data_IF_699633103905
#
_entry.id   IF_699633103905
#
_cell.length_a   1.000
_cell.length_b   1.000
_cell.length_c   1.000
_cell.angle_alpha   90.00
_cell.angle_beta   90.00
_cell.angle_gamma   90.00
#
_symmetry.space_group_name_H-M   'P 1'
#
loop_
_entity.id
_entity.type
_entity.pdbx_description
1 polymer ?
#
# COMPACT_ATOMS: atom_id res chain seq x y z
N UNK A 1 19.85 6.28 23.28
CA UNK A 1 17.95 6.65 22.72
C UNK A 1 17.81 6.01 21.44
N UNK A 2 17.18 5.54 21.33
CA UNK A 2 16.76 5.03 20.24
C UNK A 2 15.49 5.59 19.48
N UNK A 3 15.38 6.23 18.16
CA UNK A 3 14.11 6.58 17.20
C UNK A 3 13.19 5.75 17.13
N UNK A 4 11.72 6.41 18.23
CA UNK A 4 10.75 5.33 17.85
C UNK A 4 10.09 5.52 16.95
N UNK A 5 10.32 6.74 15.64
CA UNK A 5 9.50 6.36 14.49
C UNK A 5 10.18 5.67 13.74
N UNK A 6 9.37 4.75 12.92
CA UNK A 6 10.29 3.82 12.07
C UNK A 6 9.87 3.94 10.39
N UNK A 7 10.58 4.39 9.76
CA UNK A 7 10.51 4.44 8.22
C UNK A 7 10.05 3.27 7.89
N UNK A 8 10.03 2.00 8.62
CA UNK A 8 9.89 0.62 8.39
C UNK A 8 8.95 -0.30 8.32
N UNK A 9 8.06 -1.05 7.65
CA UNK A 9 6.80 -1.78 8.30
C UNK A 9 7.28 -1.90 10.17
N UNK A 10 6.06 -2.19 11.12
CA UNK A 10 6.04 -1.83 12.12
C UNK A 10 6.21 -3.31 12.79
N UNK A 11 6.79 -3.29 13.61
CA UNK A 11 6.94 -5.17 14.53
C UNK A 11 6.13 -5.30 15.32
N UNK A 12 5.51 -6.13 15.05
CA UNK A 12 4.29 -6.62 16.39
C UNK A 12 4.28 -6.27 17.51
N UNK A 13 4.99 -5.78 18.23
CA UNK A 13 5.08 -4.72 19.31
C UNK A 13 5.39 -3.33 19.73
N UNK A 14 5.55 -2.64 18.40
CA UNK A 14 5.49 -1.72 18.70
C UNK A 14 4.67 -0.48 18.15
N UNK A 15 4.45 0.27 19.15
CA UNK A 15 3.06 1.26 18.58
C UNK A 15 1.96 1.58 17.45
N UNK A 16 1.15 1.69 17.57
CA UNK A 16 0.15 0.97 16.10
C UNK A 16 -0.91 1.95 16.35
N UNK A 17 -0.65 3.32 15.51
CA UNK A 17 -1.84 4.55 16.16
C UNK A 17 -3.60 4.15 15.67
N UNK A 18 -4.16 4.18 16.39
CA UNK A 18 -5.42 3.59 16.31
C UNK A 18 -6.23 3.64 15.27
N UNK A 19 -6.24 2.21 14.37
CA UNK A 19 -6.82 1.48 13.56
C UNK A 19 -7.86 0.48 14.32
N UNK A 20 -8.20 0.20 15.42
CA UNK A 20 -8.60 -0.87 15.98
C UNK A 20 -10.22 -1.05 15.73
N UNK A 21 -10.48 -0.32 15.15
CA UNK A 21 -11.93 -0.20 14.26
C UNK A 21 -12.07 -1.53 13.16
N UNK A 22 -11.18 -0.47 12.22
CA UNK A 22 -10.45 -1.35 10.61
C UNK A 22 -10.22 -2.59 11.01
N UNK A 23 -9.30 -3.35 11.91
CA UNK A 23 -8.65 -4.29 12.22
C UNK A 23 -9.73 -5.38 12.70
N UNK A 24 -10.81 -4.48 13.74
CA UNK A 24 -11.90 -5.48 13.95
C UNK A 24 -12.95 -5.95 13.33
N UNK A 25 -13.46 -5.13 12.53
CA UNK A 25 -14.30 -4.86 11.22
C UNK A 25 -13.62 -6.49 10.42
N UNK A 26 -12.19 -6.09 10.12
CA UNK A 26 -11.42 -7.15 9.05
C UNK A 26 -11.40 -8.48 9.91
N UNK A 27 -10.98 -8.46 11.32
CA UNK A 27 -11.25 -10.18 12.04
C UNK A 27 -12.54 -10.47 12.23
N UNK A 28 -13.40 -9.76 12.16
CA UNK A 28 -15.04 -10.31 11.79
C UNK A 28 -15.21 -10.92 10.73
N UNK A 29 -14.92 -10.40 9.86
CA UNK A 29 -15.20 -10.88 8.76
C UNK A 29 -14.42 -11.91 7.96
N UNK A 30 -12.96 -11.74 8.53
CA UNK A 30 -12.15 -12.91 7.96
C UNK A 30 -12.47 -14.10 8.96
N UNK A 31 -12.99 -14.11 10.13
CA UNK A 31 -13.52 -15.35 11.01
C UNK A 31 -14.79 -15.84 10.49
N UNK A 32 -16.38 -14.94 9.72
CA UNK A 32 -16.93 -15.30 8.81
C UNK A 32 -16.60 -16.06 7.76
N UNK A 33 -15.72 -16.27 7.18
CA UNK A 33 -15.65 -16.48 5.74
C UNK A 33 -15.97 -15.52 4.69
N UNK A 34 -15.66 -14.31 5.20
CA UNK A 34 -16.06 -13.15 4.41
C UNK A 34 -15.06 -12.58 3.45
N UNK A 35 -14.93 -12.15 2.22
CA UNK A 35 -14.42 -12.13 1.44
C UNK A 35 -13.96 -10.02 1.81
N UNK A 36 -12.56 -9.59 1.42
CA UNK A 36 -12.87 -8.08 1.97
C UNK A 36 -11.49 -7.35 0.86
N UNK A 37 -12.28 -6.44 0.46
CA UNK A 37 -11.15 -5.31 -0.34
C UNK A 37 -10.61 -3.88 0.48
N UNK A 38 -9.24 -4.03 0.86
CA UNK A 38 -9.07 -2.78 1.47
C UNK A 38 -8.04 -1.81 0.63
N UNK A 39 -8.91 -0.55 0.18
CA UNK A 39 -8.12 0.27 -0.72
C UNK A 39 -7.47 1.24 0.23
N UNK A 40 -6.52 1.27 0.36
CA UNK A 40 -5.26 1.97 1.14
C UNK A 40 -4.57 2.84 0.03
N UNK A 41 -4.12 4.32 0.46
CA UNK A 41 -3.49 5.07 -0.32
C UNK A 41 -1.68 4.21 -0.14
N UNK A 42 -1.11 5.00 -0.82
CA UNK A 42 0.33 4.41 -1.03
C UNK A 42 1.32 5.36 0.49
N UNK A 43 1.52 4.22 0.82
CA UNK A 43 2.54 4.45 2.02
C UNK A 43 1.93 4.56 3.49
N UNK A 44 0.33 4.51 3.29
CA UNK A 44 -0.64 4.20 4.31
C UNK A 44 -0.51 3.35 5.45
N UNK A 45 0.76 2.27 5.79
CA UNK A 45 0.77 1.73 6.64
C UNK A 45 0.06 0.44 6.26
N UNK A 46 -0.55 0.10 4.88
CA UNK A 46 -1.22 -1.33 4.64
C UNK A 46 -0.63 -2.72 5.11
N UNK A 47 0.86 -2.74 5.14
CA UNK A 47 1.80 -3.63 5.26
C UNK A 47 1.49 -4.50 6.64
N UNK A 48 1.95 -2.83 7.26
CA UNK A 48 1.77 -3.52 8.88
C UNK A 48 0.62 -3.56 9.52
N UNK A 49 -0.78 -2.84 8.79
CA UNK A 49 -2.19 -3.60 9.47
C UNK A 49 -2.50 -4.64 9.11
N UNK A 50 -2.00 -5.29 7.78
CA UNK A 50 -1.77 -7.06 7.36
C UNK A 50 -1.67 -7.61 8.23
N UNK A 51 -0.11 -7.33 8.66
CA UNK A 51 0.38 -8.24 10.21
C UNK A 51 -0.37 -8.03 11.20
N UNK A 52 -1.02 -7.52 11.50
CA UNK A 52 -1.69 -6.91 13.08
C UNK A 52 -2.88 -7.58 12.61
N UNK A 53 -3.53 -7.90 11.67
CA UNK A 53 -5.17 -8.72 11.44
C UNK A 53 -3.92 -10.56 11.65
N UNK A 54 -3.01 -10.72 10.52
CA UNK A 54 -2.51 -11.83 10.65
C UNK A 54 -2.15 -12.63 11.88
N UNK A 55 -1.53 -11.97 12.59
CA UNK A 55 -1.10 -11.65 14.35
C UNK A 55 -2.37 -11.86 15.75
N UNK A 56 -3.47 -11.24 15.16
CA UNK A 56 -4.64 -11.25 15.74
C UNK A 56 -5.17 -13.00 15.52
N UNK A 57 -5.22 -13.11 14.22
CA UNK A 57 -5.93 -14.02 13.18
C UNK A 57 -5.39 -15.47 13.46
N UNK A 58 -4.05 -15.44 13.88
CA UNK A 58 -3.39 -16.36 14.29
C UNK A 58 -3.74 -16.47 15.75
N UNK A 59 -3.03 -15.72 16.87
CA UNK A 59 -3.70 -16.12 18.19
C UNK A 59 -5.04 -16.53 18.22
N UNK A 60 -5.88 -16.35 17.59
CA UNK A 60 -7.90 -16.78 17.45
C UNK A 60 -7.50 -18.48 16.85
N UNK A 61 -6.61 -18.88 16.75
CA UNK A 61 -6.27 -20.12 16.22
C UNK A 61 -6.35 -20.39 14.37
N UNK A 62 -6.49 -19.32 14.05
CA UNK A 62 -6.25 -19.50 12.05
C UNK A 62 -4.74 -19.57 11.91
N UNK A 63 -5.18 -20.26 11.02
CA UNK A 63 -3.88 -19.60 9.70
C UNK A 63 -4.03 -18.74 8.79
N UNK A 64 -2.68 -18.12 8.64
CA UNK A 64 -2.72 -16.72 7.65
C UNK A 64 -1.78 -16.98 6.90
N UNK A 65 -1.89 -16.75 5.55
CA UNK A 65 -0.54 -16.34 3.97
C UNK A 65 -0.95 -15.11 3.70
N UNK A 66 0.20 -14.37 3.54
CA UNK A 66 0.55 -13.41 3.05
C UNK A 66 1.21 -13.07 2.25
N UNK A 67 0.63 -13.03 1.10
CA UNK A 67 1.47 -13.04 -0.87
C UNK A 67 1.47 -11.50 -1.46
N UNK A 68 2.73 -11.05 -1.07
CA UNK A 68 2.60 -9.64 -1.98
C UNK A 68 2.66 -9.98 -3.80
N UNK A 69 1.93 -9.54 -4.05
CA UNK A 69 2.01 -9.98 -5.86
C UNK A 69 2.49 -8.56 -6.57
N UNK A 70 3.03 -7.21 -5.58
CA UNK A 70 3.81 -6.89 -6.56
C UNK A 70 5.03 -6.90 -7.57
N UNK A 71 4.68 -6.31 -8.89
CA UNK A 71 5.24 -6.14 -9.86
C UNK A 71 5.74 -7.58 -10.52
N UNK A 72 5.07 -8.63 -10.39
CA UNK A 72 5.08 -10.19 -10.69
C UNK A 72 4.55 -9.74 -12.02
N UNK A 73 5.76 -10.57 -13.05
CA UNK A 73 5.80 -10.55 -14.39
C UNK A 73 4.88 -11.43 -15.26
N UNK A 74 4.12 -12.26 -14.50
CA UNK A 74 3.54 -13.43 -15.38
C UNK A 74 2.82 -13.93 -14.20
N UNK A 75 1.77 -15.02 -14.75
CA UNK A 75 0.70 -15.61 -13.71
C UNK A 75 1.83 -16.63 -12.80
N UNK A 76 2.62 -16.88 -13.64
CA UNK A 76 3.39 -18.47 -12.77
C UNK A 76 4.17 -18.03 -11.53
N UNK A 77 5.25 -16.42 -11.61
CA UNK A 77 5.17 -16.06 -11.20
C UNK A 77 4.38 -15.46 -9.64
N UNK A 78 2.93 -14.90 -10.06
CA UNK A 78 1.73 -14.60 -9.17
C UNK A 78 1.55 -16.17 -8.40
N UNK A 79 1.65 -17.44 -8.96
CA UNK A 79 1.07 -18.82 -8.86
C UNK A 79 2.82 -19.31 -7.91
N UNK A 80 4.41 -18.79 -7.93
CA UNK A 80 5.18 -19.60 -7.39
C UNK A 80 4.86 -18.38 -6.04
N UNK A 81 4.51 -16.72 -6.04
CA UNK A 81 4.50 -16.13 -4.55
C UNK A 81 3.73 -16.67 -3.15
N UNK A 82 2.07 -16.75 -3.92
CA UNK A 82 1.10 -17.53 -3.58
C UNK A 82 1.56 -18.49 -2.79
N UNK A 83 2.11 -19.35 -3.38
CA UNK A 83 3.27 -20.94 -3.50
C UNK A 83 3.67 -20.88 -1.98
N UNK A 84 4.76 -19.99 -2.03
CA UNK A 84 5.41 -19.54 -1.15
C UNK A 84 4.86 -18.76 0.36
N UNK A 85 3.85 -18.40 -0.06
CA UNK A 85 3.51 -17.55 1.42
C UNK A 85 2.51 -18.47 2.07
N UNK A 86 1.84 -19.55 1.42
CA UNK A 86 1.05 -20.82 1.87
C UNK A 86 2.11 -21.50 2.40
N UNK A 87 3.16 -22.10 2.11
CA UNK A 87 3.98 -23.04 2.88
C UNK A 87 4.65 -22.41 3.43
N UNK A 88 5.18 -20.99 3.89
CA UNK A 88 5.63 -20.35 4.94
C UNK A 88 4.34 -20.25 6.37
N UNK A 89 3.02 -19.64 6.05
CA UNK A 89 2.38 -19.81 6.73
C UNK A 89 1.98 -21.58 7.77
N UNK A 90 2.00 -22.75 6.61
CA UNK A 90 1.72 -23.50 6.97
C UNK A 90 2.89 -24.18 8.25
N UNK A 91 4.27 -23.61 7.37
CA UNK A 91 5.44 -24.19 8.26
C UNK A 91 6.01 -23.80 9.61
N UNK A 92 4.80 -23.12 10.21
CA UNK A 92 4.71 -22.31 11.30
C UNK A 92 4.27 -22.97 12.59
N UNK A 93 3.59 -24.13 12.39
CA UNK A 93 2.94 -25.03 12.83
C UNK A 93 3.45 -26.29 12.45
N UNK A 94 4.43 -26.80 13.02
CA UNK A 94 4.59 -28.20 12.88
C UNK A 94 3.53 -29.43 12.49
N UNK A 95 2.68 -29.46 13.54
CA UNK A 95 0.93 -30.26 13.23
C UNK A 95 0.56 -29.68 12.04
N UNK A 96 0.17 -29.11 11.87
CA UNK A 96 -0.80 -28.34 10.53
C UNK A 96 0.17 -28.14 8.92
N UNK A 97 1.36 -28.55 9.47
CA UNK A 97 2.17 -28.98 8.37
C UNK A 97 2.34 -30.08 8.16
N UNK A 98 2.95 -31.26 9.28
CA UNK A 98 2.80 -32.58 9.20
C UNK A 98 1.79 -33.10 8.66
N UNK A 99 0.35 -32.46 8.59
CA UNK A 99 -0.98 -32.43 8.05
C UNK A 99 -1.40 -32.40 6.92
N UNK A 100 -0.39 -31.27 6.38
CA UNK A 100 -0.83 -30.69 5.15
C UNK A 100 0.29 -30.79 4.08
N UNK A 101 1.58 -31.48 4.69
CA UNK A 101 2.31 -31.59 3.71
C UNK A 101 2.65 -32.48 2.59
N UNK A 102 1.72 -33.28 2.32
CA UNK A 102 1.08 -34.32 1.15
C UNK A 102 -0.03 -33.29 0.32
N UNK A 103 -0.13 -31.67 0.43
CA UNK A 103 -1.31 -30.96 0.03
C UNK A 103 0.07 -29.83 -0.94
N UNK A 104 1.16 -29.88 0.13
CA UNK A 104 1.85 -28.44 -0.28
C UNK A 104 3.46 -29.28 -1.04
N UNK A 105 3.38 -30.91 -1.28
CA UNK A 105 4.44 -31.18 -1.91
C UNK A 105 5.07 -31.22 -2.91
N UNK A 106 3.55 -30.29 -3.96
CA UNK A 106 3.63 -29.82 -5.53
C UNK A 106 3.84 -28.73 -5.81
N UNK A 107 4.49 -27.94 -4.96
CA UNK A 107 4.43 -26.75 -4.04
C UNK A 107 5.89 -26.63 -3.66
N UNK A 108 6.79 -27.21 -3.11
CA UNK A 108 8.22 -27.25 -2.24
C UNK A 108 8.92 -26.34 -3.23
N UNK A 109 9.55 -25.50 -1.95
CA UNK A 109 10.47 -24.57 -3.18
C UNK A 109 11.66 -25.10 -3.25
N UNK A 110 12.50 -25.76 -4.04
CA UNK A 110 13.85 -25.69 -4.80
C UNK A 110 14.71 -24.92 -4.85
N UNK A 111 15.46 -24.70 -3.73
CA UNK A 111 16.77 -24.20 -3.76
C UNK A 111 17.72 -24.68 -4.82
N UNK A 112 17.93 -24.08 -5.81
CA UNK A 112 19.30 -24.05 -6.57
C UNK A 112 20.13 -23.29 -6.38
N UNK A 113 21.33 -23.78 -6.37
CA UNK A 113 22.29 -22.84 -6.66
C UNK A 113 22.76 -22.27 -8.10
N UNK A 114 22.92 -21.21 -8.30
CA UNK A 114 23.77 -20.85 -9.26
C UNK A 114 24.57 -20.83 -9.46
N UNK A 115 25.45 -21.47 -10.86
CA UNK A 115 27.10 -20.71 -11.30
C UNK A 115 27.63 -19.82 -10.49
N UNK A 116 27.42 -18.60 -10.17
CA UNK A 116 27.70 -17.53 -9.71
C UNK A 116 27.41 -17.02 -7.83
N UNK A 117 27.38 -18.53 -7.69
CA UNK A 117 26.96 -19.01 -5.73
C UNK A 117 25.91 -17.98 -5.31
N UNK A 118 24.47 -17.59 -6.25
CA UNK A 118 23.63 -17.03 -5.56
C UNK A 118 22.42 -18.14 -5.46
N UNK A 119 21.84 -18.22 -4.76
CA UNK A 119 20.13 -19.17 -4.49
C UNK A 119 19.32 -18.44 -5.28
N UNK A 120 18.48 -19.42 -6.01
CA UNK A 120 17.22 -18.67 -7.31
C UNK A 120 16.52 -20.08 -5.83
N UNK A 121 15.11 -19.68 -5.51
CA UNK A 121 14.21 -20.32 -5.00
C UNK A 121 13.06 -20.66 -6.36
N UNK A 122 13.06 -21.60 -6.53
CA UNK A 122 11.71 -21.55 -7.57
C UNK A 122 10.84 -23.38 -7.26
N UNK A 123 9.53 -22.90 -7.65
CA UNK A 123 8.49 -24.31 -6.85
C UNK A 123 8.91 -25.31 -8.23
N UNK A 124 8.66 -26.34 -7.53
CA UNK A 124 8.74 -27.89 -8.73
C UNK A 124 7.24 -28.45 -8.41
N UNK A 125 6.22 -27.92 -9.76
CA UNK A 125 5.19 -28.58 -9.95
C UNK A 125 5.48 -29.67 -10.30
N UNK A 126 4.95 -30.94 -9.80
CA UNK A 126 4.80 -32.24 -10.11
C UNK A 126 4.58 -32.29 -11.70
N UNK A 127 5.21 -32.36 -12.53
CA UNK A 127 4.76 -32.99 -13.85
C UNK A 127 3.35 -32.81 -14.95
N UNK A 128 2.22 -32.12 -14.14
CA UNK A 128 0.56 -32.41 -14.47
C UNK A 128 -0.17 -30.92 -14.75
N UNK A 129 1.03 -30.10 -14.36
CA UNK A 129 -0.23 -28.42 -14.34
C UNK A 129 0.34 -28.12 -15.53
N UNK A 130 -0.46 -27.23 -16.29
CA UNK A 130 0.23 -26.59 -17.84
C UNK A 130 0.65 -25.06 -17.10
N UNK A 131 1.77 -24.47 -17.12
CA UNK A 131 1.99 -22.94 -16.82
C UNK A 131 1.16 -21.96 -17.14
N UNK A 132 1.37 -20.84 -16.72
CA UNK A 132 0.27 -19.93 -16.32
C UNK A 132 -0.77 -19.48 -15.83
N UNK A 133 -1.89 -19.20 -16.33
CA UNK A 133 -2.88 -19.26 -15.14
C UNK A 133 -3.46 -20.37 -14.52
N UNK A 134 -3.47 -21.71 -15.57
CA UNK A 134 -3.95 -23.23 -14.65
C UNK A 134 -2.75 -23.17 -13.87
N UNK A 135 -1.65 -22.89 -13.53
CA UNK A 135 -0.95 -23.28 -12.78
C UNK A 135 -1.32 -21.91 -11.18
N UNK A 136 -1.87 -21.08 -11.03
CA UNK A 136 -2.41 -20.21 -10.63
C UNK A 136 -3.67 -20.67 -10.13
N UNK A 137 -4.47 -20.89 -10.58
CA UNK A 137 -5.83 -21.66 -10.50
C UNK A 137 -5.29 -22.95 -9.64
N UNK A 138 -4.21 -23.81 -9.82
CA UNK A 138 -4.11 -25.01 -9.01
C UNK A 138 -3.59 -24.57 -7.56
N UNK A 139 -3.00 -23.48 -7.66
CA UNK A 139 -2.26 -22.81 -6.45
C UNK A 139 -3.37 -22.84 -5.49
N UNK A 140 -4.06 -21.58 -6.12
CA UNK A 140 -5.20 -20.92 -5.23
C UNK A 140 -6.63 -21.72 -4.94
N UNK A 141 -6.39 -22.82 -5.82
CA UNK A 141 -7.36 -23.99 -5.30
C UNK A 141 -6.90 -24.97 -4.39
N UNK A 142 -5.54 -25.27 -4.64
CA UNK A 142 -5.15 -26.22 -3.32
C UNK A 142 -5.49 -25.30 -2.00
N UNK A 143 -5.53 -23.88 -1.90
CA UNK A 143 -6.11 -23.11 -0.23
C UNK A 143 -7.32 -23.61 0.17
N UNK A 144 -8.06 -24.01 -0.59
CA UNK A 144 -9.32 -24.48 -0.35
C UNK A 144 -9.46 -25.89 0.37
N UNK A 145 -8.43 -27.13 -0.46
CA UNK A 145 -8.19 -28.07 0.55
C UNK A 145 -8.17 -27.72 1.50
N UNK A 146 -6.83 -26.97 2.36
CA UNK A 146 -6.55 -26.56 3.29
C UNK A 146 -7.29 -26.50 4.14
N UNK A 147 -8.59 -25.43 3.62
CA UNK A 147 -9.78 -24.73 4.91
C UNK A 147 -10.35 -25.97 4.74
N UNK A 148 -11.17 -26.49 3.92
CA UNK A 148 -12.03 -27.60 3.87
C UNK A 148 -11.90 -29.41 4.71
N UNK A 149 -10.52 -29.64 4.26
CA UNK A 149 -10.23 -31.15 4.42
C UNK A 149 -9.63 -30.91 6.14
N UNK A 150 -9.49 -29.73 6.51
CA UNK A 150 -8.99 -29.85 8.45
C UNK A 150 -9.66 -29.18 8.92
N UNK A 151 -11.22 -28.37 8.30
CA UNK A 151 -11.45 -27.23 9.05
C UNK A 151 -11.10 -26.27 10.21
N UNK A 152 -9.40 -26.10 9.42
CA UNK A 152 -8.62 -24.55 9.27
C UNK A 152 -9.22 -23.85 9.18
N UNK A 153 -9.90 -22.51 9.85
CA UNK A 153 -9.71 -21.23 9.64
C UNK A 153 -8.95 -20.52 8.83
N UNK A 154 -8.55 -20.23 7.48
CA UNK A 154 -7.71 -19.61 6.67
C UNK A 154 -7.83 -18.04 5.88
N UNK A 155 -7.24 -17.44 6.41
CA UNK A 155 -6.99 -15.67 5.48
C UNK A 155 -5.96 -16.20 4.80
N UNK A 156 -6.41 -15.13 3.47
CA UNK A 156 -5.21 -15.34 2.43
C UNK A 156 -5.29 -13.48 2.26
N UNK A 157 -4.06 -13.14 2.55
CA UNK A 157 -3.79 -11.51 2.53
C UNK A 157 -3.03 -11.88 1.08
N UNK A 158 -3.42 -10.84 -0.52
CA UNK A 158 -2.89 -10.92 -1.62
C UNK A 158 -2.26 -9.07 -1.53
N UNK A 159 -1.44 -9.08 -1.37
CA UNK A 159 -1.38 -7.60 -1.46
C UNK A 159 -0.58 -6.76 -2.86
N UNK A 160 -0.78 -5.82 -3.36
CA UNK A 160 -1.10 -5.71 -4.59
C UNK A 160 -1.58 -6.38 -5.51
N UNK A 161 -2.73 -6.51 -5.24
CA UNK A 161 -3.58 -7.68 -6.31
C UNK A 161 -3.81 -7.34 -7.38
N UNK A 162 -4.12 -5.94 -7.52
CA UNK A 162 -3.79 -5.25 -8.74
C UNK A 162 -3.27 -5.35 -10.11
N UNK A 163 -2.12 -5.65 -9.58
CA UNK A 163 -0.85 -6.00 -10.68
C UNK A 163 -0.89 -7.16 -11.28
N UNK A 164 -2.28 -8.04 -11.26
CA UNK A 164 -2.13 -9.11 -11.45
C UNK A 164 -3.18 -8.77 -12.88
N UNK A 165 -4.41 -7.87 -12.74
CA UNK A 165 -5.28 -7.10 -13.99
C UNK A 165 -4.36 -6.13 -14.65
N UNK A 166 -2.90 -5.74 -14.18
CA UNK A 166 -1.67 -5.06 -15.08
C UNK A 166 -0.79 -5.97 -16.36
N UNK A 167 -1.24 -7.48 -15.98
CA UNK A 167 -0.65 -8.23 -16.54
C UNK A 167 -1.25 -8.47 -18.07
N UNK A 168 -0.73 -8.98 -19.21
CA UNK A 168 -1.06 -9.50 -21.06
C UNK A 168 -2.70 -9.52 -21.01
N UNK A 169 -2.38 -10.66 -20.15
CA UNK A 169 -3.66 -12.11 -19.89
C UNK A 169 -4.76 -11.32 -18.32
N UNK A 170 -4.79 -10.12 -17.53
CA UNK A 170 -5.36 -9.55 -17.18
C UNK A 170 -6.46 -10.26 -16.97
N UNK A 171 -8.08 -10.45 -17.21
CA UNK A 171 -8.96 -10.36 -17.79
C UNK A 171 -9.02 -11.86 -17.62
N UNK A 172 -8.40 -12.86 -18.04
CA UNK A 172 -8.61 -14.17 -17.93
C UNK A 172 -7.77 -14.50 -17.03
N UNK A 173 -6.86 -13.89 -15.87
CA UNK A 173 -6.65 -14.23 -14.30
C UNK A 173 -7.60 -13.74 -14.01
N UNK A 174 -8.10 -12.82 -13.79
CA UNK A 174 -9.27 -12.51 -13.31
C UNK A 174 -10.59 -13.07 -12.98
N UNK A 175 -11.06 -13.70 -14.33
CA UNK A 175 -11.83 -14.44 -14.52
C UNK A 175 -11.48 -15.53 -13.65
N UNK A 176 -10.78 -16.28 -13.70
CA UNK A 176 -9.95 -18.03 -13.23
C UNK A 176 -10.13 -18.05 -12.02
N UNK A 177 -9.49 -16.97 -11.61
CA UNK A 177 -9.20 -16.37 -9.53
C UNK A 177 -10.50 -16.08 -9.10
N UNK A 178 -11.44 -15.44 -9.61
CA UNK A 178 -12.98 -15.05 -9.27
C UNK A 178 -13.68 -16.79 -9.22
N UNK A 179 -13.49 -17.31 -10.35
CA UNK A 179 -14.41 -19.20 -10.22
C UNK A 179 -13.79 -19.80 -9.29
N UNK A 180 -12.58 -19.94 -9.11
CA UNK A 180 -11.78 -20.30 -8.30
C UNK A 180 -11.93 -20.01 -6.86
N UNK A 181 -11.82 -18.22 -6.70
CA UNK A 181 -12.44 -17.97 -4.57
C UNK A 181 -13.67 -17.95 -4.53
N UNK A 182 -14.66 -17.79 -5.07
CA UNK A 182 -16.34 -17.67 -4.86
C UNK A 182 -16.92 -19.06 -4.10
N UNK A 183 -16.14 -20.21 -4.27
CA UNK A 183 -16.80 -21.49 -3.45
C UNK A 183 -15.80 -21.77 -2.57
N UNK A 184 -14.79 -21.18 -1.95
CA UNK A 184 -13.99 -21.72 -0.77
C UNK A 184 -14.19 -21.36 0.32
N UNK A 185 -13.99 -21.89 1.39
CA UNK A 185 -14.38 -21.93 2.53
C UNK A 185 -13.05 -20.63 3.00
N UNK A 186 -12.12 -20.19 2.64
CA UNK A 186 -11.17 -19.32 3.37
C UNK A 186 -11.53 -18.31 3.24
N UNK A 187 -10.97 -17.12 3.53
CA UNK A 187 -11.18 -15.95 3.77
C UNK A 187 -10.50 -14.70 3.30
N UNK A 188 -10.65 -14.17 2.11
CA UNK A 188 -9.88 -13.46 1.49
C UNK A 188 -9.56 -11.70 1.30
N UNK A 189 -8.15 -11.26 1.70
CA UNK A 189 -8.22 -9.80 1.83
C UNK A 189 -7.59 -9.47 0.58
N UNK A 190 -7.88 -8.92 -0.12
CA UNK A 190 -7.60 -8.06 -1.30
C UNK A 190 -6.70 -6.44 -0.90
N UNK A 191 -6.02 -6.37 -0.87
CA UNK A 191 -4.91 -5.28 -0.68
C UNK A 191 -4.56 -4.78 -1.75
N UNK A 192 -4.53 -3.46 -1.77
CA UNK A 192 -3.83 -2.59 -3.64
C UNK A 192 -3.47 -1.23 -2.99
N UNK A 193 -2.41 -0.68 -3.47
CA UNK A 193 -2.20 1.03 -3.80
C UNK A 193 -2.30 1.57 -4.69
N UNK A 194 -2.69 0.76 -6.12
CA UNK A 194 -3.69 1.39 -7.09
C UNK A 194 -4.83 1.36 -6.27
N UNK A 195 -6.02 2.51 -6.21
CA UNK A 195 -7.06 2.21 -5.25
C UNK A 195 -8.10 2.32 -6.73
N UNK A 196 -7.59 2.94 -7.87
CA UNK A 196 -9.17 2.99 -8.79
C UNK A 196 -8.92 1.40 -9.54
N UNK A 197 -7.55 0.70 -9.50
CA UNK A 197 -8.14 -0.13 -10.50
C UNK A 197 -8.62 -1.41 -9.84
N UNK A 198 -7.76 -1.00 -8.33
CA UNK A 198 -8.60 -2.24 -7.35
C UNK A 198 -10.39 -1.81 -7.38
N UNK A 199 -10.21 -1.05 -6.78
CA UNK A 199 -12.00 -0.70 -7.29
C UNK A 199 -12.75 -0.75 -8.14
N UNK A 200 -12.26 -0.61 -9.30
CA UNK A 200 -12.77 -0.89 -10.60
C UNK A 200 -13.22 -2.82 -10.98
N UNK A 201 -11.84 -3.54 -10.17
CA UNK A 201 -12.38 -5.04 -10.36
C UNK A 201 -13.37 -5.57 -9.42
N UNK A 202 -13.83 -4.63 -8.22
CA UNK A 202 -14.57 -5.34 -7.49
C UNK A 202 -15.79 -4.73 -7.28
N UNK A 203 -16.44 -3.16 -7.78
CA UNK A 203 -17.16 -2.51 -8.19
C UNK A 203 -17.76 -2.12 -9.65
N UNK A 204 -17.22 -2.69 -10.50
CA UNK A 204 -17.75 -2.51 -11.87
C UNK A 204 -18.35 -3.56 -12.09
N UNK A 205 -19.67 -3.75 -12.69
CA UNK A 205 -20.34 -5.20 -13.53
C UNK A 205 -19.74 -5.09 -14.30
N UNK A 206 -18.92 -4.58 -15.30
CA UNK A 206 -17.97 -5.44 -16.39
C UNK A 206 -17.16 -6.12 -15.99
N UNK A 207 -16.49 -6.70 -14.81
CA UNK A 207 -15.34 -7.00 -13.87
C UNK A 207 -15.82 -8.04 -13.23
N UNK A 208 -14.86 -9.69 -13.65
CA UNK A 208 -15.26 -10.85 -12.99
C UNK A 208 -15.55 -10.44 -11.46
N UNK A 209 -14.67 -9.82 -10.62
CA UNK A 209 -14.89 -9.70 -9.31
C UNK A 209 -16.07 -8.82 -8.54
N UNK A 210 -16.89 -8.39 -9.21
CA UNK A 210 -18.15 -7.66 -9.29
C UNK A 210 -18.98 -8.19 -8.16
N UNK A 211 -18.74 -7.47 -7.38
CA UNK A 211 -19.73 -7.78 -5.65
C UNK A 211 -19.13 -8.98 -5.13
N UNK A 212 -17.56 -9.29 -5.36
CA UNK A 212 -16.96 -10.78 -4.55
C UNK A 212 -16.31 -10.42 -3.79
N UNK A 213 -16.64 -9.59 -2.56
CA UNK A 213 -16.16 -8.92 -1.90
C UNK A 213 -16.55 -7.25 -1.11
N UNK A 214 -16.61 -7.54 0.11
CA UNK A 214 -16.85 -5.91 0.93
C UNK A 214 -15.53 -4.89 0.82
N UNK A 215 -15.93 -4.26 -0.24
CA UNK A 215 -14.90 -3.08 -0.04
C UNK A 215 -15.09 -1.76 1.21
N UNK A 216 -13.49 -1.44 1.17
CA UNK A 216 -13.30 -0.57 2.42
C UNK A 216 -12.34 0.38 2.40
N UNK A 217 -12.12 1.32 2.34
CA UNK A 217 -11.07 2.51 2.50
C UNK A 217 -10.29 1.96 3.85
N UNK A 218 -9.21 2.70 3.83
CA UNK A 218 -8.46 2.90 5.05
C UNK A 218 -8.63 3.75 5.52
N UNK A 219 -9.33 4.70 6.19
CA UNK A 219 -9.31 6.05 6.34
C UNK A 219 -7.88 6.44 6.92
N UNK A 220 -7.66 7.66 6.86
CA UNK A 220 -6.80 8.83 7.31
C UNK A 220 -6.76 8.19 8.88
N UNK A 221 -5.65 8.84 9.91
CA UNK A 221 -5.92 8.50 11.06
C UNK A 221 -6.32 9.97 11.57
N UNK A 222 -7.00 10.27 12.76
CA UNK A 222 -7.90 11.40 13.16
C UNK A 222 -6.92 11.87 13.49
N UNK A 223 -6.74 13.41 13.60
CA UNK A 223 -5.94 14.37 13.58
C UNK A 223 -5.12 14.55 14.98
N UNK A 224 -6.20 14.28 16.15
CA UNK A 224 -6.16 14.70 17.55
C UNK A 224 -5.45 12.83 18.10
N UNK A 225 -5.81 11.72 17.75
CA UNK A 225 -5.39 10.55 17.82
C UNK A 225 -3.94 10.56 17.53
N UNK A 226 -4.06 10.85 16.52
CA UNK A 226 -2.26 10.92 15.42
C UNK A 226 -1.08 11.96 16.34
N UNK A 227 -2.16 13.03 16.52
CA UNK A 227 -1.14 14.07 17.48
C UNK A 227 -0.68 13.53 19.07
N UNK A 228 -1.56 12.89 19.72
CA UNK A 228 -1.17 12.03 21.01
C UNK A 228 -0.59 10.82 20.87
N UNK A 229 -0.73 10.06 19.80
CA UNK A 229 0.24 9.45 19.43
C UNK A 229 1.55 9.91 19.75
N UNK A 230 2.06 10.69 18.90
CA UNK A 230 3.59 10.68 18.42
C UNK A 230 3.85 11.48 20.16
N UNK A 231 2.63 12.80 20.82
CA UNK A 231 3.39 12.75 22.06
C UNK A 231 3.77 11.36 22.90
N UNK A 232 2.88 10.51 23.24
CA UNK A 232 3.03 9.14 23.73
C UNK A 232 4.37 8.39 23.39
N UNK A 233 4.66 7.95 21.90
CA UNK A 233 5.45 7.67 21.68
C UNK A 233 6.90 8.45 22.01
N UNK A 234 7.31 9.31 21.52
CA UNK A 234 8.32 10.70 22.30
C UNK A 234 8.09 10.35 23.61
N UNK A 235 7.39 10.58 24.15
CA UNK A 235 7.59 10.28 26.29
C UNK A 235 8.21 8.65 26.41
N UNK A 236 7.83 7.64 25.59
CA UNK A 236 7.94 6.22 25.80
C UNK A 236 9.42 6.09 25.80
N UNK A 237 10.02 7.04 24.76
CA UNK A 237 11.62 6.81 24.53
C UNK A 237 12.47 7.82 25.34
N UNK A 238 12.22 8.62 26.34
CA UNK A 238 12.93 9.31 26.85
C UNK A 238 12.92 11.10 26.70
N UNK A 239 12.24 11.20 25.52
CA UNK A 239 12.16 13.25 25.52
C UNK A 239 10.57 13.26 25.41
N UNK A 240 10.80 14.72 25.76
CA UNK A 240 9.40 15.41 25.19
C UNK A 240 9.07 16.20 23.85
N UNK A 241 7.93 16.34 23.61
CA UNK A 241 7.49 17.19 22.39
C UNK A 241 6.60 17.84 23.08
N UNK A 242 5.94 19.33 22.52
CA UNK A 242 4.60 19.98 23.53
C UNK A 242 3.67 19.41 21.98
N UNK A 243 2.36 19.49 22.55
CA UNK A 243 1.20 19.19 21.70
C UNK A 243 1.36 19.79 20.17
N UNK A 244 1.62 21.06 20.75
CA UNK A 244 1.50 21.66 19.34
C UNK A 244 2.51 21.45 18.16
N UNK A 245 3.37 20.73 18.49
CA UNK A 245 4.18 20.61 17.62
C UNK A 245 4.00 19.33 17.20
N UNK A 246 3.26 18.23 17.58
CA UNK A 246 2.73 17.06 16.85
C UNK A 246 1.40 17.58 16.32
N UNK A 247 0.77 18.56 16.16
CA UNK A 247 -0.50 18.87 15.97
C UNK A 247 0.11 19.45 14.55
N UNK A 248 1.58 20.57 14.42
CA UNK A 248 1.76 21.15 13.28
C UNK A 248 2.06 20.11 12.72
N UNK A 249 3.20 19.40 12.78
CA UNK A 249 3.04 18.07 11.96
C UNK A 249 2.36 17.37 11.18
N UNK A 250 1.07 16.80 11.94
CA UNK A 250 -0.25 16.16 11.52
C UNK A 250 -1.14 17.23 10.52
N UNK A 251 -1.35 18.60 10.80
CA UNK A 251 -2.03 19.60 10.05
C UNK A 251 -0.91 19.41 8.16
N UNK A 252 0.35 20.03 8.69
CA UNK A 252 1.18 20.21 7.72
C UNK A 252 1.17 19.06 6.28
N UNK A 253 0.65 17.93 7.53
CA UNK A 253 0.77 16.61 5.76
C UNK A 253 -0.72 15.83 6.02
N UNK A 254 -1.54 16.46 6.48
CA UNK A 254 -2.93 16.11 6.38
C UNK A 254 -3.14 14.99 6.71
N UNK A 255 -2.32 14.49 8.00
CA UNK A 255 -2.84 13.11 8.44
C UNK A 255 -2.13 11.84 7.86
N UNK A 256 -1.50 12.08 6.57
CA UNK A 256 -0.79 11.16 5.96
C UNK A 256 0.47 10.34 6.51
N UNK A 257 -0.09 9.18 7.11
CA UNK A 257 0.96 8.35 8.12
C UNK A 257 2.31 8.12 7.58
N UNK A 258 2.44 7.75 6.58
CA UNK A 258 4.48 8.18 6.07
C UNK A 258 4.92 9.58 6.56
N UNK A 259 3.97 10.30 5.92
CA UNK A 259 4.49 11.84 6.13
C UNK A 259 4.94 12.34 7.22
N UNK A 260 3.97 11.63 8.14
CA UNK A 260 4.13 12.51 9.41
C UNK A 260 4.98 11.43 9.90
N UNK A 261 4.85 10.26 10.06
CA UNK A 261 6.40 9.34 10.82
C UNK A 261 7.85 9.86 10.08
N UNK A 262 7.52 10.51 8.97
CA UNK A 262 8.96 10.76 8.10
C UNK A 262 9.54 12.20 8.71
N UNK A 263 8.62 13.48 8.50
CA UNK A 263 9.12 14.43 9.43
C UNK A 263 9.00 14.25 10.93
N UNK A 264 8.39 13.24 11.58
CA UNK A 264 8.37 13.20 13.20
C UNK A 264 9.99 12.22 13.66
N UNK A 265 10.31 11.69 12.74
CA UNK A 265 11.67 10.66 12.60
C UNK A 265 12.77 11.67 12.57
N UNK A 266 12.71 12.59 11.42
CA UNK A 266 13.81 13.45 11.20
C UNK A 266 13.85 14.76 12.06
N UNK A 267 12.85 15.25 12.86
CA UNK A 267 12.67 15.99 13.81
C UNK A 267 13.10 15.72 15.29
N UNK A 268 13.32 14.07 15.41
CA UNK A 268 13.76 13.75 16.77
C UNK A 268 14.68 13.12 16.93
N UNK A 269 15.75 13.04 15.31
CA UNK A 269 17.24 12.66 14.87
C UNK A 269 18.20 14.13 15.53
N UNK A 270 16.95 15.32 14.72
CA UNK A 270 17.41 16.46 15.41
C UNK A 270 17.69 16.94 16.69
N UNK A 271 16.58 17.12 17.01
CA UNK A 271 16.18 17.29 18.44
C UNK A 271 16.42 16.68 19.69
N UNK A 272 16.06 15.34 19.66
CA UNK A 272 16.19 14.32 21.24
C UNK A 272 17.78 14.37 21.64
N UNK A 273 17.70 15.10 23.23
CA UNK A 273 16.62 14.31 23.98
C UNK A 273 15.89 15.47 24.49
N UNK A 274 15.48 16.60 23.86
CA UNK A 274 15.46 18.16 23.84
C UNK A 274 13.66 18.64 22.85
N UNK A 275 13.20 19.10 23.65
CA UNK A 275 11.81 19.82 23.14
C UNK A 275 12.50 20.46 21.54
N UNK A 276 11.42 19.61 21.10
CA UNK A 276 11.93 20.80 19.59
C UNK A 276 11.39 22.11 19.95
N UNK A 277 11.59 23.13 19.14
CA UNK A 277 11.05 24.43 18.61
C UNK A 277 10.39 24.63 17.57
N UNK A 278 9.73 25.43 17.06
CA UNK A 278 8.95 25.81 15.70
C UNK A 278 10.10 26.02 14.80
N UNK A 279 10.95 26.63 14.88
CA UNK A 279 12.31 26.19 14.19
C UNK A 279 12.63 25.31 13.95
N UNK A 280 13.11 24.57 14.73
CA UNK A 280 13.49 22.85 14.44
C UNK A 280 12.64 22.29 13.58
N UNK A 281 11.50 22.13 13.93
CA UNK A 281 10.60 21.68 12.24
C UNK A 281 10.76 21.90 11.51
N UNK A 282 10.26 23.53 11.21
CA UNK A 282 10.65 24.17 9.88
C UNK A 282 11.96 23.36 9.11
N UNK A 283 12.69 23.25 10.00
CA UNK A 283 13.98 22.30 9.89
C UNK A 283 14.40 21.22 9.36
N UNK A 284 13.44 20.26 10.02
CA UNK A 284 13.20 19.07 10.42
C UNK A 284 12.10 18.86 8.83
N UNK A 285 11.29 19.71 8.46
CA UNK A 285 10.59 19.49 7.35
C UNK A 285 10.97 19.77 5.87
N UNK A 286 12.44 20.43 6.24
CA UNK A 286 13.04 20.77 4.83
C UNK A 286 14.08 19.71 4.48
N UNK A 287 14.87 19.03 5.61
CA UNK A 287 15.14 17.98 5.60
C UNK A 287 14.68 16.83 5.28
N UNK A 288 13.32 16.46 5.45
CA UNK A 288 12.51 15.62 4.95
C UNK A 288 12.29 15.89 3.63
N UNK A 289 12.08 17.10 3.08
CA UNK A 289 12.03 17.07 1.55
C UNK A 289 13.16 16.60 0.50
N UNK A 290 14.42 17.05 1.61
CA UNK A 290 15.68 16.84 0.80
C UNK A 290 16.00 15.05 0.97
N UNK A 291 15.93 15.04 1.81
CA UNK A 291 15.93 13.20 1.78
C UNK A 291 15.26 12.52 0.50
N UNK A 292 13.68 13.08 1.05
CA UNK A 292 12.94 12.51 -0.26
C UNK A 292 13.38 12.95 -1.58
N UNK A 293 13.88 13.77 -1.89
CA UNK A 293 13.84 14.59 -3.23
C UNK A 293 14.43 13.50 -4.39
N UNK A 294 15.60 12.95 -4.18
CA UNK A 294 16.37 11.77 -5.14
C UNK A 294 14.86 11.20 -5.57
N UNK A 295 13.75 10.55 -4.58
CA UNK A 295 12.60 9.55 -5.39
C UNK A 295 11.62 10.66 -5.76
N UNK A 296 11.38 12.07 -5.39
CA UNK A 296 10.45 12.79 -5.93
C UNK A 296 10.99 12.86 -6.82
N UNK A 297 12.71 13.78 -7.52
CA UNK A 297 13.05 13.77 -9.19
C UNK A 297 12.58 12.76 -9.67
N UNK A 298 12.80 11.49 -9.48
CA UNK A 298 12.80 10.04 -10.17
C UNK A 298 11.50 9.93 -10.73
N UNK A 299 10.28 10.03 -10.23
CA UNK A 299 8.75 10.04 -10.33
C UNK A 299 8.49 11.77 -11.31
N UNK A 300 9.17 12.57 -11.06
CA UNK A 300 8.59 13.94 -11.67
C UNK A 300 9.68 13.88 -13.27
N UNK A 301 10.85 13.07 -13.18
CA UNK A 301 11.81 12.74 -14.33
C UNK A 301 11.00 11.65 -14.96
N UNK A 302 9.92 10.93 -15.01
CA UNK A 302 9.28 10.27 -15.40
C UNK A 302 7.98 10.69 -16.37
N UNK A 303 7.66 11.29 -15.44
CA UNK A 303 6.30 12.32 -16.25
C UNK A 303 6.41 13.07 -17.75
N UNK A 304 5.94 12.83 -18.32
CA UNK A 304 5.76 13.79 -19.64
C UNK A 304 5.31 15.65 -19.08
N UNK A 305 5.63 16.43 -20.12
CA UNK A 305 6.23 17.50 -19.88
C UNK A 305 4.69 18.28 -19.71
N UNK A 306 3.92 17.64 -20.41
CA UNK A 306 2.24 18.11 -20.13
C UNK A 306 1.94 17.66 -18.53
N UNK A 307 2.46 16.27 -18.52
CA UNK A 307 1.32 15.66 -16.95
C UNK A 307 2.33 16.36 -15.74
N UNK A 308 3.50 17.10 -15.91
CA UNK A 308 4.37 17.38 -15.27
C UNK A 308 3.64 18.95 -14.74
N UNK A 309 3.49 19.80 -15.74
CA UNK A 309 2.68 20.81 -16.06
C UNK A 309 1.31 20.73 -15.48
N UNK A 310 0.77 19.84 -14.97
CA UNK A 310 -0.71 19.87 -14.74
C UNK A 310 -0.20 19.14 -12.92
N UNK A 311 0.31 18.62 -12.97
CA UNK A 311 1.07 17.82 -11.08
C UNK A 311 1.60 18.87 -10.36
N UNK A 312 1.94 20.15 -11.57
CA UNK A 312 2.86 21.53 -10.56
C UNK A 312 1.54 22.39 -10.46
N UNK A 313 0.57 22.51 -11.28
CA UNK A 313 -0.79 23.77 -11.13
C UNK A 313 -1.73 22.35 -9.68
N UNK A 314 -2.19 21.54 -10.24
CA UNK A 314 -2.70 20.83 -8.71
C UNK A 314 -1.89 20.96 -7.38
N UNK A 315 -0.50 20.87 -7.25
CA UNK A 315 0.33 21.27 -5.86
C UNK A 315 0.53 22.39 -5.51
N UNK A 316 -0.05 23.17 -6.51
CA UNK A 316 0.24 25.05 -6.23
C UNK A 316 -1.71 25.21 -5.76
N UNK A 317 -2.54 24.80 -7.02
CA UNK A 317 -3.54 25.11 -6.23
C UNK A 317 -4.95 24.20 -6.80
N UNK A 318 -4.91 23.09 -6.12
CA UNK A 318 -6.31 22.18 -6.31
C UNK A 318 -7.63 22.54 -6.59
N UNK A 319 -8.03 21.79 -7.09
CA UNK A 319 -9.27 22.40 -8.26
C UNK A 319 -10.06 20.78 -8.56
N UNK A 320 -11.53 21.50 -8.36
CA UNK A 320 -12.68 20.65 -9.66
C UNK A 320 -12.76 20.62 -10.71
N UNK A 321 -12.32 21.85 -11.29
CA UNK A 321 -12.14 22.26 -12.57
C UNK A 321 -10.79 22.56 -13.12
N UNK A 322 -10.12 20.92 -13.48
CA UNK A 322 -9.14 21.45 -13.83
C UNK A 322 -8.52 21.54 -15.60
N UNK A 323 -9.62 21.46 -16.30
CA UNK A 323 -10.08 21.79 -17.68
C UNK A 323 -10.85 23.06 -17.49
N UNK A 324 -11.10 24.15 -16.83
CA UNK A 324 -11.76 25.18 -16.76
C UNK A 324 -10.86 26.44 -17.40
N UNK A 325 -11.46 27.26 -18.08
CA UNK A 325 -10.20 28.07 -18.88
C UNK A 325 -9.36 29.24 -18.41
N UNK A 326 -10.09 29.56 -17.44
CA UNK A 326 -9.50 30.60 -16.28
C UNK A 326 -8.10 29.60 -15.86
N UNK A 327 -8.23 28.08 -15.06
CA UNK A 327 -7.58 27.23 -14.90
C UNK A 327 -6.21 27.02 -15.46
N UNK A 328 -6.68 26.80 -16.40
CA UNK A 328 -5.76 26.26 -17.85
C UNK A 328 -4.92 27.65 -18.28
N UNK A 329 -5.34 28.60 -18.40
CA UNK A 329 -4.80 30.18 -18.46
C UNK A 329 -3.61 30.21 -17.61
N UNK A 330 -4.09 30.47 -16.29
CA UNK A 330 -3.30 30.51 -15.16
C UNK A 330 -2.18 29.94 -15.22
N UNK A 331 -2.35 28.90 -15.57
CA UNK A 331 -1.27 27.45 -14.86
C UNK A 331 -0.69 26.88 -16.35
N UNK A 332 -1.13 27.82 -17.58
CA UNK A 332 0.41 27.72 -19.10
C UNK A 332 -0.48 25.98 -19.14
N UNK A 333 -1.77 25.21 -19.21
CA UNK A 333 -2.00 24.49 -19.50
C UNK A 333 -2.36 24.44 -20.62
N UNK A 334 -2.26 22.87 -21.66
CA UNK A 334 -2.64 23.46 -23.06
C UNK A 334 -3.51 23.54 -23.24
N UNK A 335 -4.86 22.20 -24.08
CA UNK A 335 -6.03 21.82 -24.53
C UNK A 335 -6.68 21.01 -23.24
N UNK A 336 -8.10 21.07 -23.46
CA UNK A 336 -8.75 19.92 -22.41
C UNK A 336 -8.38 18.64 -22.30
N UNK A 337 -8.32 18.29 -23.69
CA UNK A 337 -8.16 16.70 -24.54
C UNK A 337 -6.50 16.43 -24.02
N UNK A 338 -5.38 17.36 -23.82
CA UNK A 338 -4.66 16.92 -22.87
C UNK A 338 -4.29 16.86 -21.53
N UNK A 339 -5.07 17.36 -20.91
CA UNK A 339 -5.58 18.14 -19.84
C UNK A 339 -6.52 16.71 -19.01
N UNK A 340 -7.13 16.43 -19.89
CA UNK A 340 -8.11 14.87 -19.59
C UNK A 340 -7.20 13.72 -19.75
N UNK A 341 -6.12 13.19 -20.26
CA UNK A 341 -5.35 12.38 -20.71
C UNK A 341 -4.24 12.59 -19.41
N UNK A 342 -3.51 13.73 -19.06
CA UNK A 342 -3.11 13.76 -17.64
C UNK A 342 -3.39 13.54 -16.58
N UNK A 343 -5.09 13.77 -16.53
CA UNK A 343 -5.59 13.37 -15.18
C UNK A 343 -5.49 11.88 -15.21
N UNK A 344 -5.99 11.38 -16.46
CA UNK A 344 -6.09 10.20 -16.82
C UNK A 344 -4.71 9.22 -16.24
N UNK A 345 -3.61 9.09 -17.02
CA UNK A 345 -2.41 9.18 -16.43
C UNK A 345 -1.85 9.38 -14.95
N UNK A 346 -2.29 10.39 -13.92
CA UNK A 346 -1.98 11.01 -12.58
C UNK A 346 -2.75 10.16 -11.97
N UNK A 347 -4.31 10.03 -12.15
CA UNK A 347 -4.74 8.98 -11.50
C UNK A 347 -4.63 7.52 -11.43
N UNK A 348 -4.17 7.07 -12.29
CA UNK A 348 -4.09 5.68 -12.89
C UNK A 348 -2.75 5.40 -12.56
N UNK A 349 -1.58 6.05 -12.07
CA UNK A 349 -0.40 5.89 -11.87
C UNK A 349 -0.36 6.71 -9.94
N UNK A 350 -1.36 6.52 -9.17
CA UNK A 350 -2.03 7.12 -8.02
C UNK A 350 -0.98 8.35 -7.44
N UNK A 351 -0.50 9.23 -8.70
CA UNK A 351 0.08 10.55 -8.15
C UNK A 351 -0.89 11.58 -7.96
N UNK A 352 -2.71 11.43 -8.25
CA UNK A 352 -3.66 12.63 -7.41
C UNK A 352 -4.91 11.92 -7.32
N UNK A 353 -5.29 11.97 -6.49
CA UNK A 353 -6.71 12.02 -6.55
C UNK A 353 -7.80 12.63 -6.49
N UNK A 354 -9.38 12.33 -6.60
CA UNK A 354 -10.32 13.34 -6.40
C UNK A 354 -11.20 12.74 -5.05
N UNK A 355 -11.59 13.69 -4.33
CA UNK A 355 -11.58 13.39 -2.98
C UNK A 355 -13.32 13.27 -3.28
N UNK A 356 -14.25 13.61 -1.96
CA UNK A 356 -15.45 13.54 -2.26
C UNK A 356 -16.35 14.27 -2.43
N UNK A 357 -15.32 15.70 -2.08
CA UNK A 357 -16.29 16.78 -3.02
C UNK A 357 -16.15 16.88 -4.26
N UNK A 358 -14.76 16.56 -5.06
CA UNK A 358 -14.66 16.22 -6.20
C UNK A 358 -13.44 17.05 -6.65
N UNK A 359 -12.47 17.74 -5.48
CA UNK A 359 -11.65 18.52 -5.95
C UNK A 359 -10.28 17.10 -5.84
N UNK A 360 -9.31 17.60 -7.29
CA UNK A 360 -7.87 16.81 -7.61
C UNK A 360 -6.99 17.43 -6.85
N UNK A 361 -6.28 16.44 -6.15
CA UNK A 361 -5.25 16.71 -4.95
C UNK A 361 -4.35 15.88 -5.40
N UNK A 362 -2.86 16.36 -4.74
CA UNK A 362 -1.49 14.95 -4.83
C UNK A 362 -1.80 13.97 -3.52
N UNK A 363 -1.78 12.92 -3.84
CA UNK A 363 -1.81 11.92 -2.87
C UNK A 363 -0.80 11.69 -1.89
N UNK A 364 0.78 12.46 -2.23
CA UNK A 364 1.71 12.65 -1.27
C UNK A 364 1.78 14.18 -1.01
N UNK A 365 1.25 14.69 0.25
CA UNK A 365 1.38 15.58 1.03
C UNK A 365 3.34 16.33 0.82
N UNK A 366 4.30 15.30 1.18
CA UNK A 366 5.90 15.81 1.14
C UNK A 366 5.83 16.17 -0.88
N UNK A 367 5.27 15.44 -1.50
CA UNK A 367 5.51 15.64 -2.81
C UNK A 367 4.68 17.00 -3.31
N UNK A 368 3.90 17.11 -2.57
CA UNK A 368 3.17 18.76 -2.78
C UNK A 368 4.17 19.71 -2.16
N UNK A 369 4.73 19.96 -0.86
CA UNK A 369 5.55 20.69 -0.46
C UNK A 369 6.88 20.77 -1.20
N UNK A 370 7.68 19.53 -1.58
CA UNK A 370 8.57 19.37 -2.46
C UNK A 370 8.40 20.24 -4.00
N UNK A 371 7.34 19.83 -4.10
CA UNK A 371 6.79 20.91 -5.58
C UNK A 371 7.12 22.46 -5.56
N UNK A 372 5.96 22.91 -4.58
CA UNK A 372 5.70 24.03 -4.09
C UNK A 372 7.03 24.86 -3.20
N UNK A 373 7.89 24.33 -3.01
CA UNK A 373 9.08 24.97 -2.57
C UNK A 373 10.04 25.15 -3.76
N UNK A 374 10.16 24.47 -5.32
CA UNK A 374 10.96 24.46 -5.80
C UNK A 374 10.46 25.60 -7.03
N UNK A 375 8.56 25.92 -6.78
CA UNK A 375 7.96 26.81 -7.70
C UNK A 375 8.61 28.00 -7.11
N UNK A 376 8.69 28.25 -5.96
CA UNK A 376 8.93 29.36 -5.49
C UNK A 376 10.46 29.69 -5.31
N UNK A 377 11.69 28.61 -5.28
CA UNK A 377 12.60 29.19 -5.94
C UNK A 377 12.91 29.73 -7.01
N UNK A 378 11.89 29.27 -8.18
CA UNK A 378 12.02 29.16 -9.16
C UNK A 378 11.21 30.84 -10.11
N UNK A 379 10.34 31.04 -9.24
CA UNK A 379 9.70 32.46 -9.29
C UNK A 379 10.79 33.30 -8.85
N UNK A 380 11.46 33.44 -7.42
CA UNK A 380 12.28 34.09 -6.98
C UNK A 380 13.19 34.44 -8.00
N UNK A 381 13.89 33.51 -8.31
CA UNK A 381 15.20 33.28 -10.08
C UNK A 381 15.02 33.91 -10.85
N UNK A 382 13.58 34.26 -11.53
CA UNK A 382 12.89 34.60 -12.58
C UNK A 382 12.86 36.33 -12.28
N UNK A 383 12.76 36.86 -11.19
CA UNK A 383 12.15 38.17 -10.74
C UNK A 383 14.10 38.58 -10.00
N UNK A 384 15.27 37.61 -10.05
CA UNK A 384 16.46 38.44 -9.91
C UNK A 384 17.17 38.54 -11.39
N UNK A 385 16.56 38.22 -12.38
CA UNK A 385 17.39 38.49 -14.04
C UNK A 385 16.35 39.27 -14.64
#
# INVERSE_FOLDING_TARGET
>A
MRNPFSKTVLGDKEPFCNQTEILAALMLEARSGNNNVLLAPRRAGKTTLAYRLARDYRNAGGVVSIADLSAVPSADAAAERIAIALFAALSLDKKIFQRLASLIRAYLPVVTMNPDGTFTISVSASGAVRGGIDRLVSVVGDLDKVSDKFDIPLLVVLDEFQDLALLKDGEAIEAALRTTIQHQKASYLFIGSRRKILRDMFESPKRAFYRGATVRNLPLINSDEFSEHLVAVVAASGAAWDRNITDDIVATVACHTYSVTAIAHTLFEMTAPKSPSNQDLLDAINDTLDRESSQFMAIYAGLTPQVRTLLQALAAEPTQHPMAGDYMSKHRLSNAGTVKKSLATLITEDHIERDESGLFNLTDPLMRLWLNNRLVNRQVRIELF
#
